data_IF_251600604602
#
_entry.id   IF_251600604602
#
_cell.length_a   1.000
_cell.length_b   1.000
_cell.length_c   1.000
_cell.angle_alpha   90.00
_cell.angle_beta   90.00
_cell.angle_gamma   90.00
#
_symmetry.space_group_name_H-M   'P 1'
#
loop_
_entity.id
_entity.type
_entity.pdbx_description
1 polymer ?
#
# COMPACT_ATOMS: atom_id res chain seq x y z
N UNK A 1 3.44 -10.26 -8.28
CA UNK A 1 3.87 -9.08 -7.09
C UNK A 1 2.89 -8.72 -6.24
N UNK A 2 1.83 -8.02 -6.08
CA UNK A 2 1.07 -7.47 -5.00
C UNK A 2 0.59 -8.57 -3.43
N UNK A 3 0.94 -10.23 -4.22
CA UNK A 3 0.28 -10.78 -2.69
C UNK A 3 1.40 -10.82 -2.02
N UNK A 4 2.83 -10.78 -2.48
CA UNK A 4 3.90 -10.60 -1.47
C UNK A 4 3.65 -9.61 -0.30
N UNK A 5 3.59 -8.67 -1.16
CA UNK A 5 3.61 -7.00 -0.33
C UNK A 5 2.79 -7.25 0.30
N UNK A 6 1.29 -7.49 0.35
CA UNK A 6 0.13 -7.86 0.76
C UNK A 6 0.09 -8.26 2.07
N UNK A 7 0.72 -9.80 1.76
CA UNK A 7 1.20 -10.79 3.15
C UNK A 7 1.97 -9.73 4.03
N UNK A 8 3.20 -9.27 3.54
CA UNK A 8 3.99 -8.76 4.20
C UNK A 8 3.94 -7.52 5.20
N UNK A 9 2.96 -6.68 4.33
CA UNK A 9 2.64 -5.51 5.12
C UNK A 9 1.41 -5.70 6.18
N UNK A 10 0.40 -6.63 5.68
CA UNK A 10 -0.47 -7.09 6.88
C UNK A 10 0.29 -7.98 7.89
N UNK A 11 1.25 -9.09 7.94
CA UNK A 11 1.99 -9.66 9.09
C UNK A 11 3.16 -8.60 9.59
N UNK A 12 3.22 -8.12 9.38
CA UNK A 12 4.38 -6.31 10.23
C UNK A 12 3.68 -5.92 10.30
N UNK A 13 3.01 -4.74 9.84
CA UNK A 13 2.14 -3.53 9.78
C UNK A 13 3.11 -2.90 9.38
N UNK A 14 3.86 -2.89 8.24
CA UNK A 14 5.18 -1.76 7.47
C UNK A 14 3.97 -1.77 6.16
N UNK A 15 3.57 -0.51 5.77
CA UNK A 15 2.83 -0.31 5.08
C UNK A 15 4.02 0.30 3.49
N UNK A 16 4.80 1.15 3.89
CA UNK A 16 5.50 1.42 2.76
C UNK A 16 5.83 0.90 1.54
N UNK A 17 6.26 -0.71 1.28
CA UNK A 17 5.89 -1.08 -0.11
C UNK A 17 5.10 -1.21 -0.76
N UNK A 18 3.39 -0.79 -0.04
CA UNK A 18 2.49 -0.90 -0.50
C UNK A 18 1.93 0.79 -0.84
N UNK A 19 2.25 1.56 -0.24
CA UNK A 19 2.18 2.66 -0.30
C UNK A 19 3.43 3.47 -1.35
N UNK A 20 4.22 2.94 -1.75
CA UNK A 20 5.74 3.75 -2.84
C UNK A 20 4.86 3.05 -4.45
N UNK A 21 3.72 2.54 -4.40
CA UNK A 21 3.03 2.36 -5.60
C UNK A 21 1.88 2.76 -6.03
N UNK A 22 1.62 3.68 -5.10
CA UNK A 22 0.73 5.14 -5.75
C UNK A 22 1.17 6.40 -4.98
N UNK A 23 2.06 6.65 -3.61
CA UNK A 23 2.34 7.79 -3.24
C UNK A 23 2.87 9.12 -3.88
N UNK A 24 4.13 8.45 -5.11
CA UNK A 24 4.63 9.61 -6.04
C UNK A 24 3.77 9.50 -7.19
N UNK A 25 2.94 8.42 -7.47
CA UNK A 25 2.08 8.67 -8.69
C UNK A 25 0.84 9.71 -8.93
N UNK A 26 0.05 9.45 -7.84
CA UNK A 26 -1.30 10.18 -7.47
C UNK A 26 -0.85 10.90 -5.66
N UNK A 27 -0.68 12.39 -5.42
CA UNK A 27 -0.73 12.90 -4.51
C UNK A 27 -1.95 12.80 -4.32
N UNK A 28 -3.22 13.02 -5.21
CA UNK A 28 -4.75 12.64 -4.33
C UNK A 28 -4.96 11.26 -3.33
N UNK A 29 -4.53 10.69 -4.30
CA UNK A 29 -4.59 8.74 -3.46
C UNK A 29 -4.14 9.19 -2.21
N UNK A 30 -2.76 9.50 -2.33
CA UNK A 30 -1.95 9.44 -0.79
C UNK A 30 -3.00 10.14 0.41
N UNK A 31 -3.58 11.78 0.18
CA UNK A 31 -4.17 12.70 0.45
C UNK A 31 -5.28 11.71 1.00
N UNK A 32 -5.86 11.10 0.31
CA UNK A 32 -6.96 10.39 0.74
C UNK A 32 -7.11 9.08 1.68
N UNK A 33 -5.65 8.37 1.10
CA UNK A 33 -4.73 7.33 2.00
C UNK A 33 -4.79 7.97 3.40
N UNK A 34 -4.04 9.17 3.84
CA UNK A 34 -4.05 9.91 4.99
C UNK A 34 -5.03 10.54 5.68
N UNK A 35 -5.87 10.96 4.89
CA UNK A 35 -7.36 10.70 5.49
C UNK A 35 -8.50 10.03 6.25
N UNK A 36 -8.51 8.65 5.83
CA UNK A 36 -8.86 7.39 5.34
C UNK A 36 -8.22 7.00 7.04
N UNK A 37 -6.59 6.62 7.34
CA UNK A 37 -5.85 7.03 7.97
C UNK A 37 -6.31 7.11 9.51
N UNK A 38 -6.08 8.63 9.23
CA UNK A 38 -6.64 9.37 10.34
C UNK A 38 -8.22 9.33 11.15
N UNK A 39 -9.21 8.70 9.78
CA UNK A 39 -10.03 8.60 10.43
C UNK A 39 -11.00 6.97 10.98
N UNK A 40 -9.68 6.44 10.50
CA UNK A 40 -9.56 4.90 11.20
C UNK A 40 -9.44 4.83 12.92
N UNK A 41 -8.36 5.99 13.84
CA UNK A 41 -7.67 6.28 14.32
C UNK A 41 -8.78 7.00 15.33
N UNK A 42 -9.28 7.36 14.62
CA UNK A 42 -10.80 8.55 14.87
C UNK A 42 -11.50 7.47 16.14
N UNK A 43 -12.06 6.87 15.06
CA UNK A 43 -13.04 5.57 14.67
C UNK A 43 -12.76 4.11 15.71
N UNK A 44 -11.89 4.24 16.13
CA UNK A 44 -11.26 3.34 16.99
C UNK A 44 -10.93 3.62 18.37
N UNK A 45 -10.58 5.11 18.57
CA UNK A 45 -10.98 5.84 19.30
C UNK A 45 -12.24 6.11 20.56
N UNK A 46 -13.52 6.89 19.34
CA UNK A 46 -14.61 6.54 19.54
C UNK A 46 -15.55 5.44 20.44
N UNK A 47 -14.83 4.32 19.76
CA UNK A 47 -15.23 2.72 20.11
C UNK A 47 -14.44 2.06 20.95
N UNK A 48 -13.50 3.10 21.96
CA UNK A 48 -12.73 2.51 22.96
C UNK A 48 -12.00 1.58 22.61
N UNK A 49 -11.51 0.93 21.26
CA UNK A 49 -10.69 -0.08 21.28
C UNK A 49 -9.29 0.54 22.07
N UNK A 50 -9.04 -0.56 22.45
CA UNK A 50 -7.50 -0.28 22.85
C UNK A 50 -6.52 -1.32 22.71
N UNK A 51 -5.36 -1.31 21.93
CA UNK A 51 -4.90 -2.56 21.42
C UNK A 51 -2.89 -1.85 21.33
N UNK A 52 -2.50 -2.85 21.83
CA UNK A 52 -1.06 -2.38 22.10
C UNK A 52 0.00 -3.01 20.74
N UNK A 53 0.61 -2.55 20.32
CA UNK A 53 1.30 -2.86 19.17
C UNK A 53 3.31 -2.87 19.84
N UNK A 54 3.88 -3.49 19.58
CA UNK A 54 5.44 -3.28 19.88
C UNK A 54 6.30 -2.97 18.30
N UNK A 55 5.38 -2.75 17.48
CA UNK A 55 6.54 -2.39 16.04
C UNK A 55 5.37 -1.27 14.72
N UNK A 56 5.00 -2.13 14.39
CA UNK A 56 3.71 -1.57 13.11
C UNK A 56 2.73 -2.09 13.23
N UNK A 57 1.93 -2.39 14.56
CA UNK A 57 0.62 -2.59 14.41
C UNK A 57 -0.02 -3.78 13.00
N UNK A 58 0.83 -4.45 12.98
CA UNK A 58 0.53 -5.40 12.23
C UNK A 58 -0.67 -6.86 12.65
N UNK A 59 -0.80 -7.83 11.74
CA UNK A 59 -1.17 -8.95 12.52
C UNK A 59 -0.79 -9.66 13.79
N UNK A 60 0.55 -10.02 13.56
CA UNK A 60 1.96 -10.21 14.38
C UNK A 60 1.14 -9.78 16.21
N UNK A 61 1.39 -8.69 15.62
CA UNK A 61 1.23 -7.22 17.24
C UNK A 61 -0.20 -7.94 17.49
N UNK A 62 -1.16 -7.75 16.71
CA UNK A 62 -2.30 -7.81 17.17
C UNK A 62 -2.68 -9.84 17.91
N UNK A 63 -2.22 -10.66 17.13
CA UNK A 63 -2.21 -11.73 17.94
C UNK A 63 -1.19 -12.21 19.08
N UNK A 64 -0.91 -11.41 19.13
CA UNK A 64 0.55 -11.47 20.28
C UNK A 64 -0.09 -11.21 21.49
N UNK A 65 -0.91 -9.74 20.84
CA UNK A 65 -1.48 -8.30 22.26
C UNK A 65 -3.03 -8.86 22.22
N UNK A 66 -3.46 -10.09 21.84
CA UNK A 66 -4.54 -10.56 21.59
C UNK A 66 -5.02 -10.40 23.11
N UNK A 67 -4.71 -11.27 24.57
CA UNK A 67 -5.18 -11.71 25.19
C UNK A 67 -5.39 -10.37 26.01
N UNK A 68 -4.66 -9.46 25.90
CA UNK A 68 -4.74 -7.81 26.78
C UNK A 68 -5.05 -6.74 26.29
N UNK A 69 -5.72 -6.87 25.35
CA UNK A 69 -6.15 -5.44 24.65
C UNK A 69 -7.78 -5.64 24.63
N UNK A 70 -8.46 -4.56 24.54
CA UNK A 70 -9.65 -4.02 24.56
C UNK A 70 -10.60 -4.01 23.65
N UNK A 71 -11.78 -5.10 23.79
CA UNK A 71 -12.60 -5.18 22.28
C UNK A 71 -11.61 -5.78 20.58
N UNK A 72 -10.57 -6.81 21.13
CA UNK A 72 -9.76 -6.85 19.75
C UNK A 72 -10.81 -7.51 18.52
N UNK A 73 -11.79 -8.38 18.90
CA UNK A 73 -12.66 -8.60 17.76
C UNK A 73 -13.30 -7.44 17.37
N UNK A 74 -13.61 -6.50 17.61
CA UNK A 74 -14.26 -4.99 17.23
C UNK A 74 -12.94 -3.98 16.34
N UNK A 75 -11.96 -4.42 16.49
CA UNK A 75 -10.65 -3.69 15.78
C UNK A 75 -10.61 -5.14 14.41
N UNK A 76 -10.99 -6.44 14.49
CA UNK A 76 -10.99 -7.27 13.54
C UNK A 76 -11.97 -6.70 12.35
N UNK A 77 -13.24 -6.47 12.95
CA UNK A 77 -14.54 -5.80 12.20
C UNK A 77 -14.11 -5.08 11.58
N UNK A 78 -13.94 -3.12 12.19
CA UNK A 78 -13.29 -2.50 11.75
C UNK A 78 -12.46 -2.74 10.49
N UNK A 79 -11.55 -3.20 10.39
CA UNK A 79 -10.30 -3.24 9.87
C UNK A 79 -10.79 -3.76 8.54
N UNK A 80 -11.81 -4.77 8.64
CA UNK A 80 -12.77 -5.74 7.52
C UNK A 80 -13.87 -4.41 6.82
N UNK A 81 -14.13 -3.90 7.71
CA UNK A 81 -15.21 -2.52 7.07
C UNK A 81 -14.27 -1.63 6.04
N UNK A 82 -13.10 -1.36 6.69
CA UNK A 82 -11.97 -0.41 5.86
C UNK A 82 -11.13 -0.75 5.16
N UNK A 83 -11.17 -2.79 4.91
CA UNK A 83 -10.84 -3.12 4.02
C UNK A 83 -11.42 -2.73 2.52
N UNK A 84 -12.81 -3.17 2.92
CA UNK A 84 -13.90 -2.76 1.86
C UNK A 84 -14.11 -1.23 1.61
N UNK A 85 -14.22 -0.18 2.39
CA UNK A 85 -14.18 0.78 1.91
C UNK A 85 -13.22 1.46 1.14
N UNK A 86 -11.53 1.07 1.49
CA UNK A 86 -10.31 1.09 0.79
C UNK A 86 -10.60 0.76 -0.89
N UNK A 87 -10.68 -0.46 -0.79
CA UNK A 87 -11.26 -1.26 -2.09
C UNK A 87 -11.92 -0.36 -2.61
N UNK A 88 -12.87 0.20 -2.32
CA UNK A 88 -14.06 0.97 -3.12
C UNK A 88 -13.98 2.08 -3.38
N UNK A 89 -13.45 2.79 -3.09
CA UNK A 89 -12.42 4.19 -3.08
C UNK A 89 -11.64 4.15 -3.66
N UNK A 90 -10.73 3.67 -3.56
CA UNK A 90 -9.45 3.29 -4.62
C UNK A 90 -9.56 2.96 -5.71
N UNK A 91 -10.42 1.87 -5.89
CA UNK A 91 -11.14 1.12 -7.32
C UNK A 91 -11.76 2.26 -8.66
N UNK A 92 -12.80 3.07 -7.41
CA UNK A 92 -13.48 3.93 -7.80
C UNK A 92 -12.51 5.32 -8.51
N UNK A 93 -11.93 5.54 -8.10
CA UNK A 93 -10.88 6.98 -8.34
C UNK A 93 -9.87 6.46 -9.64
N UNK A 94 -9.16 5.15 -9.23
CA UNK A 94 -8.40 4.74 -10.44
C UNK A 94 -9.02 4.73 -11.71
N UNK A 95 -10.17 4.25 -11.52
CA UNK A 95 -10.94 4.04 -13.00
C UNK A 95 -11.33 5.75 -13.42
N UNK A 96 -11.97 5.73 -12.46
CA UNK A 96 -12.51 7.26 -13.12
C UNK A 96 -11.63 8.37 -13.45
N UNK A 97 -10.61 7.97 -13.04
CA UNK A 97 -9.77 9.61 -13.08
C UNK A 97 -7.85 9.31 -14.08
N UNK A 98 -8.71 7.43 -14.48
CA UNK A 98 -7.47 6.43 -15.25
C UNK A 98 -6.10 6.75 -14.97
N UNK A 99 -5.46 6.65 -13.48
CA UNK A 99 -4.59 6.30 -13.29
C UNK A 99 -3.68 5.28 -13.17
N UNK A 100 -2.44 5.70 -13.73
CA UNK A 100 -1.97 4.38 -14.18
C UNK A 100 -1.00 3.95 -13.07
N UNK A 101 -1.76 3.13 -12.22
CA UNK A 101 -0.51 2.43 -11.00
C UNK A 101 -0.43 1.76 -11.71
N UNK A 102 0.81 0.28 -10.70
CA UNK A 102 1.73 -0.18 -11.56
C UNK A 102 0.77 -1.41 -12.48
N UNK A 103 0.89 -1.80 -13.32
CA UNK A 103 0.40 -2.53 -14.01
C UNK A 103 -0.90 -2.23 -14.79
N UNK A 104 -1.02 -0.73 -14.75
CA UNK A 104 -2.03 -0.15 -15.64
C UNK A 104 -1.12 1.08 -16.86
N UNK A 105 0.23 1.11 -17.29
CA UNK A 105 1.09 1.60 -17.75
C UNK A 105 0.12 1.30 -19.79
N UNK A 106 0.83 2.02 -20.30
CA UNK A 106 0.28 1.89 -21.77
C UNK A 106 1.08 0.97 -22.25
N UNK A 107 0.82 -0.41 -22.88
CA UNK A 107 1.88 -1.05 -23.68
C UNK A 107 3.36 -0.34 -24.55
N UNK A 108 2.83 0.91 -24.74
CA UNK A 108 3.65 1.60 -25.68
C UNK A 108 4.68 2.41 -25.40
N UNK A 109 4.17 2.36 -23.66
CA UNK A 109 5.83 3.12 -22.36
C UNK A 109 6.63 1.77 -22.08
N UNK A 110 6.41 1.15 -22.07
CA UNK A 110 6.98 -0.37 -21.48
C UNK A 110 8.17 -0.69 -22.55
N UNK A 111 8.05 -0.75 -23.58
CA UNK A 111 8.51 -0.79 -25.02
C UNK A 111 9.66 0.10 -25.19
N UNK A 112 9.41 1.82 -24.69
CA UNK A 112 10.47 2.64 -24.88
C UNK A 112 11.57 2.47 -24.01
N UNK A 113 11.04 2.29 -22.54
CA UNK A 113 11.86 1.79 -21.51
C UNK A 113 12.78 0.45 -21.77
N UNK A 114 12.38 -0.40 -22.08
CA UNK A 114 13.31 -1.74 -22.52
C UNK A 114 14.22 -1.49 -23.52
N UNK A 115 13.94 -0.53 -24.54
CA UNK A 115 15.14 -0.09 -25.87
C UNK A 115 15.70 0.91 -25.52
N UNK A 116 15.27 1.83 -24.18
CA UNK A 116 16.79 2.50 -23.65
C UNK A 116 17.31 1.88 -22.56
N UNK A 117 17.10 0.71 -21.85
CA UNK A 117 17.64 0.01 -20.89
C UNK A 117 18.87 -0.86 -21.84
N UNK A 118 18.52 -1.57 -23.03
CA UNK A 118 19.16 -1.85 -23.66
C UNK A 118 20.36 -1.40 -24.44
N UNK A 119 19.50 -0.09 -25.41
CA UNK A 119 20.34 0.96 -25.57
C UNK A 119 22.08 1.68 -24.54
N UNK A 120 21.69 1.25 -23.15
CA UNK A 120 22.25 1.62 -22.22
C UNK A 120 23.27 1.01 -22.17
N UNK A 121 23.25 0.09 -22.10
CA UNK A 121 24.32 -1.53 -22.11
C UNK A 121 24.82 -1.56 -22.70
N UNK A 122 24.51 -1.33 -24.19
CA UNK A 122 25.53 -1.30 -25.41
C UNK A 122 26.55 -0.13 -25.51
N UNK A 123 26.08 1.08 -25.16
CA UNK A 123 27.33 2.27 -25.30
C UNK A 123 27.97 1.62 -24.33
N UNK A 124 28.04 1.25 -22.94
CA UNK A 124 29.33 1.20 -21.58
C UNK A 124 30.19 -0.08 -22.59
N UNK A 125 29.28 -1.06 -22.75
CA UNK A 125 30.44 -2.37 -23.88
C UNK A 125 31.26 -1.34 -24.81
N UNK A 126 30.42 0.10 -25.61
CA UNK A 126 31.39 0.35 -26.89
C UNK A 126 32.01 1.23 -26.43
N UNK A 127 32.01 1.87 -25.21
CA UNK A 127 33.09 2.59 -24.37
C UNK A 127 34.40 1.75 -23.80
N UNK A 128 33.92 0.75 -23.15
CA UNK A 128 35.24 0.13 -22.28
C UNK A 128 35.73 -0.55 -23.84
N UNK A 129 35.85 -0.62 -24.87
CA UNK A 129 36.31 -1.63 -26.19
C UNK A 129 37.16 -0.22 -26.82
N UNK A 130 37.28 0.83 -26.54
CA UNK A 130 38.05 1.98 -27.30
C UNK A 130 39.35 2.49 -26.82
#
# INVERSE_FOLDING_TARGET
MFIGLALTSFLTGITEPIEFSFMFLSPLLYVIHALLTGAAMSITYLLEIRHGFGFSAGFLDYALNFSIAQRPLLLLGVGLVYGVIYFVIFYVLIRVLNLKTPGREDDDEIVEEASAEHAAGDKYHTMAVQ
#
